data_IF_214785504312
#
_entry.id   IF_214785504312
#
_cell.length_a   1.000
_cell.length_b   1.000
_cell.length_c   1.000
_cell.angle_alpha   90.00
_cell.angle_beta   90.00
_cell.angle_gamma   90.00
#
_symmetry.space_group_name_H-M   'P 1'
#
loop_
_entity.id
_entity.type
_entity.pdbx_description
1 polymer ?
#
# COMPACT_ATOMS: atom_id res chain seq x y z
N UNK A 1 39.73 21.63 24.60
CA UNK A 1 39.22 20.34 25.20
C UNK A 1 37.66 20.34 24.36
N UNK A 2 37.52 19.29 23.80
CA UNK A 2 36.07 18.99 23.60
C UNK A 2 36.07 19.47 21.61
N UNK A 3 35.77 18.67 20.61
CA UNK A 3 35.35 18.19 19.79
C UNK A 3 34.05 17.98 19.88
N UNK A 4 33.13 19.06 18.90
CA UNK A 4 31.63 18.42 19.00
C UNK A 4 31.45 17.23 18.01
N UNK A 5 30.54 16.15 18.60
CA UNK A 5 30.62 15.09 17.51
C UNK A 5 28.95 15.32 16.60
N UNK A 6 28.92 15.95 15.81
CA UNK A 6 28.01 15.20 14.59
C UNK A 6 28.36 14.09 13.84
N UNK A 7 28.00 13.31 14.55
CA UNK A 7 27.73 11.96 14.51
C UNK A 7 26.16 11.40 13.29
N UNK A 8 26.41 11.93 12.69
CA UNK A 8 26.20 11.47 11.50
C UNK A 8 25.01 10.01 10.94
N UNK A 9 24.28 9.75 11.67
CA UNK A 9 24.06 8.25 12.12
C UNK A 9 23.29 8.28 10.25
N UNK A 10 24.36 7.52 9.92
CA UNK A 10 23.68 7.00 7.92
C UNK A 10 22.82 6.24 8.58
N UNK A 11 21.51 6.15 8.72
CA UNK A 11 20.77 5.35 8.95
C UNK A 11 20.95 4.61 7.29
N UNK A 12 21.32 3.26 7.21
CA UNK A 12 21.49 2.45 5.97
C UNK A 12 20.15 1.87 6.07
N UNK A 13 19.23 1.97 5.02
CA UNK A 13 17.95 1.75 5.05
C UNK A 13 18.29 0.77 4.25
N UNK A 14 18.61 -0.68 4.49
CA UNK A 14 18.64 -1.60 3.64
C UNK A 14 16.94 -2.07 3.65
N UNK A 15 16.52 -1.76 2.44
CA UNK A 15 15.58 -2.39 1.64
C UNK A 15 15.87 -3.62 1.01
N UNK A 16 15.03 -4.88 1.94
CA UNK A 16 15.44 -6.17 1.49
C UNK A 16 14.44 -6.56 0.56
N UNK A 17 14.65 -6.55 -0.55
CA UNK A 17 13.38 -6.85 -0.80
C UNK A 17 13.59 -8.65 -1.76
N UNK A 18 12.63 -9.43 -0.87
CA UNK A 18 12.26 -10.43 -1.11
C UNK A 18 11.41 -11.20 -2.29
N UNK A 19 12.20 -11.42 -3.33
CA UNK A 19 11.50 -11.90 -4.23
C UNK A 19 10.63 -13.37 -4.38
N UNK A 20 9.02 -13.46 -3.79
CA UNK A 20 8.84 -14.54 -3.76
C UNK A 20 8.62 -15.51 -5.27
N UNK A 21 9.16 -16.64 -5.21
CA UNK A 21 8.78 -17.30 -6.53
C UNK A 21 7.40 -17.95 -6.24
N UNK A 22 6.53 -18.19 -6.99
CA UNK A 22 4.96 -18.71 -6.74
C UNK A 22 4.98 -19.76 -7.92
N UNK A 23 5.10 -21.55 -7.11
CA UNK A 23 4.80 -22.13 -7.84
C UNK A 23 3.00 -22.52 -8.05
N UNK A 24 2.67 -21.86 -9.56
CA UNK A 24 1.39 -22.51 -9.67
C UNK A 24 0.94 -23.85 -10.43
N UNK A 25 0.29 -24.33 -9.19
CA UNK A 25 -0.37 -25.54 -9.41
C UNK A 25 -1.76 -25.70 -9.32
N UNK A 26 -2.58 -24.74 -10.73
CA UNK A 26 -4.13 -24.54 -10.77
C UNK A 26 -4.31 -25.53 -11.39
N UNK A 27 -5.53 -26.01 -10.84
CA UNK A 27 -6.39 -27.38 -11.48
C UNK A 27 -7.33 -26.69 -12.31
N UNK A 28 -7.00 -26.80 -13.21
CA UNK A 28 -7.93 -25.88 -14.90
C UNK A 28 -9.35 -26.82 -15.12
N UNK A 29 -10.60 -26.31 -14.01
CA UNK A 29 -11.65 -26.38 -15.04
C UNK A 29 -12.46 -25.02 -14.87
N UNK A 30 -12.26 -24.10 -14.52
CA UNK A 30 -12.93 -22.70 -14.42
C UNK A 30 -11.85 -21.98 -15.28
N UNK A 31 -12.65 -21.39 -16.51
CA UNK A 31 -11.13 -20.50 -17.75
C UNK A 31 -10.78 -19.42 -17.17
N UNK A 32 -9.69 -19.16 -17.97
CA UNK A 32 -8.88 -17.60 -18.07
C UNK A 32 -10.05 -16.32 -17.34
N UNK A 33 -10.67 -16.41 -17.19
CA UNK A 33 -11.59 -15.08 -16.71
C UNK A 33 -11.00 -15.52 -14.91
N UNK A 34 -10.83 -16.44 -14.22
CA UNK A 34 -10.42 -16.16 -13.16
C UNK A 34 -8.95 -15.85 -12.99
N UNK A 35 -8.02 -15.97 -14.25
CA UNK A 35 -7.04 -15.78 -14.08
C UNK A 35 -6.84 -14.71 -14.10
N UNK A 36 -7.61 -14.08 -15.37
CA UNK A 36 -7.33 -12.56 -15.31
C UNK A 36 -7.81 -11.77 -14.54
N UNK A 37 -8.99 -12.00 -13.30
CA UNK A 37 -9.39 -11.53 -12.70
C UNK A 37 -8.31 -11.44 -11.38
N UNK A 38 -7.54 -12.45 -11.10
CA UNK A 38 -6.34 -12.72 -10.13
C UNK A 38 -4.90 -11.50 -10.59
N UNK A 39 -4.64 -12.06 -11.65
CA UNK A 39 -3.77 -10.71 -12.44
C UNK A 39 -3.90 -9.36 -12.37
N UNK A 40 -5.35 -8.87 -12.49
CA UNK A 40 -5.86 -7.82 -12.16
C UNK A 40 -5.81 -7.16 -10.54
N UNK A 41 -6.42 -7.93 -9.51
CA UNK A 41 -5.72 -7.89 -8.24
C UNK A 41 -4.67 -7.59 -7.73
N UNK A 42 -3.76 -8.55 -8.36
CA UNK A 42 -2.04 -8.01 -8.27
C UNK A 42 -1.92 -6.76 -8.74
N UNK A 43 -2.14 -6.58 -10.36
CA UNK A 43 -2.00 -5.38 -10.79
C UNK A 43 -2.55 -4.01 -10.21
N UNK A 44 -3.25 -4.31 -9.65
CA UNK A 44 -4.46 -2.81 -9.04
C UNK A 44 -3.82 -2.85 -7.42
N UNK A 45 -3.21 -3.93 -6.82
CA UNK A 45 -2.76 -3.95 -5.12
C UNK A 45 -1.39 -3.23 -5.17
N UNK A 46 -0.65 -3.82 -6.42
CA UNK A 46 1.22 -3.16 -6.84
C UNK A 46 0.59 -1.56 -6.90
N UNK A 47 -0.37 -1.34 -7.73
CA UNK A 47 -0.74 0.04 -7.95
C UNK A 47 -0.79 1.06 -6.43
N UNK A 48 -1.50 -0.05 -5.55
CA UNK A 48 -2.15 0.57 -4.09
C UNK A 48 -0.59 1.13 -3.86
N UNK A 49 0.18 -0.02 -3.22
CA UNK A 49 1.78 -0.63 -2.54
C UNK A 49 2.66 0.97 -3.43
N UNK A 50 2.30 1.27 -4.78
CA UNK A 50 2.87 2.11 -5.27
C UNK A 50 2.71 3.79 -4.70
N UNK A 51 1.31 3.60 -4.83
CA UNK A 51 0.62 4.89 -4.28
C UNK A 51 0.96 5.19 -3.00
N UNK A 52 1.12 3.91 -1.53
CA UNK A 52 1.56 4.09 -0.31
C UNK A 52 2.95 4.71 -0.56
N UNK A 53 3.81 4.41 -1.12
CA UNK A 53 5.16 4.61 -1.20
C UNK A 53 5.47 6.10 -1.70
N UNK A 54 4.58 6.33 -2.47
CA UNK A 54 4.33 8.06 -2.92
C UNK A 54 3.77 8.89 -1.65
N UNK A 55 2.31 8.24 -0.83
CA UNK A 55 2.22 8.82 0.05
C UNK A 55 3.42 9.36 1.24
N UNK A 56 4.18 7.85 1.48
CA UNK A 56 5.21 8.07 2.26
C UNK A 56 6.36 8.94 1.74
N UNK A 57 6.47 9.19 0.79
CA UNK A 57 7.71 9.89 0.58
C UNK A 57 6.66 11.69 0.17
N UNK A 58 5.27 11.66 0.35
CA UNK A 58 4.88 13.04 0.56
C UNK A 58 4.80 13.35 1.72
N UNK A 59 4.34 12.59 2.89
CA UNK A 59 5.03 13.03 4.78
C UNK A 59 6.43 13.50 4.78
N UNK A 60 7.45 12.64 4.02
CA UNK A 60 9.01 13.16 4.04
C UNK A 60 9.03 14.69 3.43
N UNK A 61 8.46 14.98 2.48
CA UNK A 61 8.50 16.10 1.67
C UNK A 61 7.08 17.02 2.39
N UNK A 62 7.89 17.98 3.13
CA UNK A 62 6.54 18.66 3.96
C UNK A 62 6.45 20.26 3.07
N UNK A 63 7.39 20.27 1.91
CA UNK A 63 7.47 21.42 1.15
C UNK A 63 5.57 21.50 -0.28
N UNK A 64 5.17 20.14 -0.03
CA UNK A 64 4.05 20.48 -1.05
C UNK A 64 2.67 19.57 -0.48
N UNK A 65 1.84 19.96 -0.17
CA UNK A 65 1.03 19.33 0.70
C UNK A 65 -0.28 18.50 -0.39
N UNK A 66 -0.12 19.18 -1.69
CA UNK A 66 -1.10 18.77 -2.04
C UNK A 66 -0.80 17.07 -2.85
N UNK A 67 0.28 16.56 -2.85
CA UNK A 67 1.10 15.38 -3.40
C UNK A 67 0.61 14.14 -2.17
N UNK A 68 0.18 14.76 -1.18
CA UNK A 68 -0.66 13.66 -0.27
C UNK A 68 -1.85 13.48 -0.97
N UNK A 69 -2.63 13.79 -0.22
CA UNK A 69 -4.26 14.45 -0.89
C UNK A 69 -4.05 13.25 -2.43
N UNK A 70 -3.21 13.55 -3.13
CA UNK A 70 -3.45 12.70 -4.45
C UNK A 70 -3.25 11.38 -4.10
N UNK A 71 -2.27 10.91 -3.53
CA UNK A 71 -1.96 9.72 -2.94
C UNK A 71 -2.70 9.22 -2.73
N UNK A 72 -3.53 9.98 -1.48
CA UNK A 72 -4.69 8.98 -0.91
C UNK A 72 -5.92 8.88 -2.14
N UNK A 73 -6.59 9.68 -2.59
CA UNK A 73 -7.37 9.55 -3.88
C UNK A 73 -6.83 8.58 -4.90
N UNK A 74 -5.53 8.28 -5.34
CA UNK A 74 -5.27 7.37 -5.93
C UNK A 74 -5.57 5.70 -4.85
N UNK A 75 -5.11 5.89 -3.64
CA UNK A 75 -5.33 5.19 -3.37
C UNK A 75 -6.78 4.34 -3.11
N UNK A 76 -7.47 5.33 -2.39
CA UNK A 76 -8.97 4.95 -2.45
C UNK A 76 -9.93 4.60 -4.04
N UNK A 77 -9.28 5.58 -5.15
CA UNK A 77 -9.68 4.97 -6.31
C UNK A 77 -9.34 3.69 -6.86
N UNK A 78 -8.19 2.94 -6.67
CA UNK A 78 -7.83 1.69 -6.69
C UNK A 78 -8.33 0.86 -5.87
N UNK A 79 -8.58 0.85 -4.53
CA UNK A 79 -9.88 0.03 -3.66
C UNK A 79 -10.91 -0.48 -4.33
N UNK A 80 -11.63 1.06 -4.99
CA UNK A 80 -12.44 1.06 -5.44
C UNK A 80 -12.99 -0.22 -6.50
N UNK A 81 -11.64 0.05 -7.90
CA UNK A 81 -11.32 -0.91 -8.86
C UNK A 81 -10.97 -2.40 -8.10
N UNK A 82 -10.82 -2.80 -6.90
CA UNK A 82 -10.66 -4.04 -6.88
C UNK A 82 -11.61 -4.70 -6.32
N UNK A 83 -12.30 -3.73 -5.54
CA UNK A 83 -13.39 -4.28 -4.95
C UNK A 83 -14.42 -4.76 -6.01
N UNK A 84 -14.86 -4.16 -6.98
CA UNK A 84 -15.55 -4.10 -8.21
C UNK A 84 -15.15 -5.30 -9.11
N UNK A 85 -13.87 -5.75 -9.05
CA UNK A 85 -13.37 -6.77 -9.50
C UNK A 85 -12.88 -8.29 -9.08
N UNK A 86 -13.73 -8.32 -8.15
CA UNK A 86 -13.74 -9.45 -7.45
C UNK A 86 -14.69 -10.22 -6.60
N UNK A 87 -15.06 -10.99 -6.07
CA UNK A 87 -16.33 -11.34 -5.23
C UNK A 87 -16.10 -12.07 -4.25
N UNK A 88 -14.71 -12.02 -4.33
CA UNK A 88 -13.54 -12.88 -2.64
C UNK A 88 -13.98 -11.54 -1.39
N UNK A 89 -14.22 -12.69 -0.37
CA UNK A 89 -14.58 -12.03 0.69
C UNK A 89 -13.53 -11.02 1.67
N UNK A 90 -12.19 -12.40 1.18
CA UNK A 90 -11.08 -12.15 1.85
C UNK A 90 -10.60 -11.03 1.26
N UNK A 91 -10.20 -10.92 0.21
CA UNK A 91 -10.16 -9.01 -0.64
C UNK A 91 -11.22 -7.81 -0.45
N UNK A 92 -12.16 -8.48 -0.14
CA UNK A 92 -13.19 -7.11 0.29
C UNK A 92 -12.51 -6.77 2.01
N UNK A 93 -12.63 -7.75 2.39
CA UNK A 93 -11.95 -7.31 3.37
C UNK A 93 -10.90 -6.58 3.86
N UNK A 94 -9.82 -7.00 2.83
CA UNK A 94 -8.60 -6.37 2.61
C UNK A 94 -8.35 -4.73 2.19
N UNK A 95 -9.57 -4.63 1.14
CA UNK A 95 -9.94 -3.36 0.48
C UNK A 95 -10.57 -2.31 1.81
N UNK A 96 -11.44 -3.41 2.78
CA UNK A 96 -12.06 -2.47 3.68
C UNK A 96 -11.12 -1.73 4.82
N UNK A 97 -10.25 -2.46 4.94
CA UNK A 97 -9.34 -2.53 6.21
C UNK A 97 -8.26 -1.57 5.93
N UNK A 98 -8.11 -1.60 4.46
CA UNK A 98 -6.64 -0.69 3.65
C UNK A 98 -7.72 0.59 4.13
N UNK A 99 -8.95 1.14 3.31
CA UNK A 99 -9.83 1.79 3.00
C UNK A 99 -9.86 2.88 5.03
N UNK A 100 -10.04 2.19 5.74
CA UNK A 100 -10.43 2.63 7.21
C UNK A 100 -8.66 2.91 7.57
N UNK A 101 -7.68 2.49 7.14
CA UNK A 101 -6.06 2.89 7.77
C UNK A 101 -6.25 4.15 6.73
N UNK A 102 -6.57 4.51 5.37
CA UNK A 102 -6.39 5.57 4.35
C UNK A 102 -7.10 7.12 5.32
N UNK A 103 -8.54 6.58 5.66
CA UNK A 103 -9.27 7.38 6.42
C UNK A 103 -8.73 8.16 7.70
N UNK A 104 -8.16 6.83 8.39
CA UNK A 104 -7.57 7.18 10.25
C UNK A 104 -5.79 8.32 9.95
N UNK A 105 -5.60 8.00 8.57
CA UNK A 105 -4.86 8.90 8.11
C UNK A 105 -4.83 10.57 7.57
N UNK A 106 -5.93 10.69 6.85
CA UNK A 106 -6.81 11.84 6.51
C UNK A 106 -7.08 12.71 7.87
N UNK A 107 -7.91 12.08 8.61
CA UNK A 107 -8.37 12.43 10.00
C UNK A 107 -7.28 13.00 10.57
N UNK A 108 -5.99 11.94 10.89
CA UNK A 108 -4.94 12.71 11.85
C UNK A 108 -4.06 14.34 11.17
N UNK A 109 -4.11 14.14 9.86
CA UNK A 109 -3.59 15.53 9.02
C UNK A 109 -4.66 16.40 9.12
N UNK A 110 -6.10 16.61 8.98
CA UNK A 110 -7.07 17.23 9.48
C UNK A 110 -6.80 17.37 10.69
N UNK A 111 -6.54 16.68 11.69
CA UNK A 111 -6.19 17.13 13.14
C UNK A 111 -5.25 17.79 13.53
N UNK A 112 -4.28 18.28 12.78
CA UNK A 112 -2.82 18.88 12.51
C UNK A 112 -1.60 18.00 12.84
N UNK A 113 -1.90 16.74 13.09
CA UNK A 113 -0.77 15.81 12.87
C UNK A 113 -0.21 16.11 11.19
N UNK A 114 1.12 16.68 11.79
CA UNK A 114 2.05 16.87 10.47
C UNK A 114 2.78 15.57 10.29
N UNK A 115 3.01 14.00 11.04
CA UNK A 115 3.50 13.32 10.64
C UNK A 115 2.62 11.89 11.60
N UNK A 116 1.46 11.88 10.13
CA UNK A 116 0.67 10.56 10.95
C UNK A 116 1.11 9.49 10.30
N UNK A 117 1.09 8.37 11.47
CA UNK A 117 1.00 6.79 11.10
C UNK A 117 0.94 6.33 10.03
N UNK A 118 1.91 5.76 8.98
CA UNK A 118 1.44 5.11 7.93
C UNK A 118 1.71 3.65 8.16
N UNK A 119 1.77 3.34 8.78
CA UNK A 119 1.86 1.55 9.27
C UNK A 119 0.59 1.14 9.20
N UNK A 120 -0.27 1.21 9.53
CA UNK A 120 -1.54 0.77 9.55
C UNK A 120 -2.19 0.45 7.50
N UNK A 121 -1.95 1.24 7.39
CA UNK A 121 -1.75 1.59 5.34
C UNK A 121 -0.74 0.50 4.80
N UNK A 122 0.40 0.34 5.13
CA UNK A 122 1.69 -0.14 5.02
C UNK A 122 1.05 -2.07 4.71
N UNK A 123 0.52 -1.63 6.46
CA UNK A 123 0.04 -3.52 6.66
C UNK A 123 -0.90 -3.77 5.84
N UNK A 124 -2.10 -3.26 5.59
CA UNK A 124 -3.33 -3.55 5.28
C UNK A 124 -2.97 -3.94 3.47
N UNK A 125 -2.25 -2.62 2.74
CA UNK A 125 -1.74 -2.80 1.69
C UNK A 125 -0.74 -3.88 1.00
N UNK A 126 -0.14 -4.17 2.11
CA UNK A 126 0.27 -6.09 2.36
C UNK A 126 -0.29 -6.99 2.35
N UNK A 127 -1.58 -7.05 2.85
CA UNK A 127 -2.43 -8.13 3.48
C UNK A 127 -3.16 -8.16 1.86
N UNK A 128 -3.53 -6.68 1.22
CA UNK A 128 -3.99 -6.85 0.17
C UNK A 128 -3.02 -8.05 -0.93
N UNK A 129 -2.06 -7.30 -1.18
CA UNK A 129 -1.85 -8.08 -2.31
C UNK A 129 -1.21 -10.21 -1.78
N UNK A 130 -1.33 -10.13 -0.61
CA UNK A 130 -1.11 -11.59 0.16
C UNK A 130 -2.80 -12.12 -0.22
N UNK A 131 -3.66 -11.70 -0.74
CA UNK A 131 -4.58 -12.13 -0.70
C UNK A 131 -5.77 -11.80 -2.45
N UNK A 132 -4.74 -11.16 -2.97
CA UNK A 132 -5.16 -11.18 -4.25
C UNK A 132 -3.74 -11.87 -5.13
N UNK A 133 -3.21 -12.65 -4.47
CA UNK A 133 -1.75 -13.59 -4.67
C UNK A 133 -2.77 -15.41 -4.80
N UNK A 134 -2.92 -15.92 -5.99
CA UNK A 134 -3.60 -17.53 -5.99
C UNK A 134 -2.41 -18.43 -5.43
#
# INVERSE_FOLDING_TARGET
MAASRHRRLRRTATAVATVATIALTVGLTTGCDAVDKALDCVRTADAIADSVTELQQAVENTDDPTQWEESLDSIDKNLGKIGDQTDNADVNKAVDDLGKAVDNVRTSVENGDETPDLSPVTDAAGELTKVCTP
#
